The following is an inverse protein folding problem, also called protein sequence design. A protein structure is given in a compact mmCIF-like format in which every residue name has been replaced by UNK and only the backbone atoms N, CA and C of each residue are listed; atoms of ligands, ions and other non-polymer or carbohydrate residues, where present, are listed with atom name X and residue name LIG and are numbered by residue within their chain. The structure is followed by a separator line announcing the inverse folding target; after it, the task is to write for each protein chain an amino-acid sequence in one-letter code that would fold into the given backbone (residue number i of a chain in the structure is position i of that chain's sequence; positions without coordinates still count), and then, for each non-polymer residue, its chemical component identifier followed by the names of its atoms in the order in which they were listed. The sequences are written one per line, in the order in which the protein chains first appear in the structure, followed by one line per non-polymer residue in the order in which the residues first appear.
data_IF_439945738394
#
_entry.id   IF_439945738394
#
_cell.length_a   1.000
_cell.length_b   1.000
_cell.length_c   1.000
_cell.angle_alpha   90.00
_cell.angle_beta   90.00
_cell.angle_gamma   90.00
#
_symmetry.space_group_name_H-M   'P 1'
#
loop_
_entity.id
_entity.type
_entity.pdbx_description
1 polymer ?
#
# COMPACT_ATOMS: atom_id res chain seq x y z
N UNK A 1 13.97 26.32 10.96
CA UNK A 1 15.09 27.10 11.14
C UNK A 1 14.98 28.30 9.94
N UNK A 2 14.55 27.62 8.55
CA UNK A 2 14.36 28.70 7.39
C UNK A 2 13.24 28.99 7.21
N UNK A 3 12.18 28.58 7.32
CA UNK A 3 10.72 28.95 7.23
C UNK A 3 10.44 30.19 8.40
N UNK A 4 11.25 30.25 9.81
CA UNK A 4 11.20 31.42 10.39
C UNK A 4 11.44 32.05 10.29
N UNK A 5 12.93 32.24 9.39
CA UNK A 5 13.55 33.33 9.08
C UNK A 5 12.60 33.88 7.67
N UNK A 6 12.02 33.07 6.88
CA UNK A 6 11.35 33.59 5.75
C UNK A 6 9.90 34.04 6.04
N UNK A 7 9.26 33.32 7.11
CA UNK A 7 8.03 34.17 7.74
C UNK A 7 8.15 35.39 8.42
N UNK A 8 9.30 35.71 8.86
CA UNK A 8 9.54 36.72 9.54
C UNK A 8 9.84 37.88 8.18
N UNK A 9 10.39 37.81 7.82
CA UNK A 9 10.92 38.64 5.73
C UNK A 9 9.28 38.96 5.26
N UNK A 10 8.70 37.93 5.09
CA UNK A 10 7.11 37.92 4.21
C UNK A 10 6.38 38.50 5.11
N UNK A 11 6.71 38.44 6.65
CA UNK A 11 5.45 39.53 7.55
C UNK A 11 6.22 40.91 7.37
N UNK A 12 7.60 41.18 7.25
CA UNK A 12 8.24 42.47 7.44
C UNK A 12 7.39 43.32 5.76
N UNK A 13 7.71 42.48 4.70
CA UNK A 13 7.10 42.89 3.32
C UNK A 13 5.71 43.12 3.43
N UNK A 14 5.05 42.16 3.61
CA UNK A 14 3.85 42.84 4.09
C UNK A 14 3.24 44.09 4.83
N UNK A 15 3.91 44.25 6.11
CA UNK A 15 4.20 45.39 6.84
C UNK A 15 4.58 46.03 5.82
N UNK A 16 6.02 46.73 5.30
CA UNK A 16 6.16 47.77 4.60
C UNK A 16 5.29 47.96 3.31
N UNK A 17 5.06 47.39 2.80
CA UNK A 17 3.75 47.26 1.74
C UNK A 17 2.67 48.15 2.41
N UNK A 18 2.10 47.77 3.52
CA UNK A 18 0.67 48.36 4.49
C UNK A 18 1.41 50.15 4.90
N UNK A 19 2.58 50.13 4.80
CA UNK A 19 3.16 51.55 5.48
C UNK A 19 2.98 52.74 4.23
N UNK A 20 3.82 51.87 2.86
CA UNK A 20 3.74 52.40 1.66
C UNK A 20 2.37 52.79 1.26
N UNK A 21 1.21 51.86 1.47
CA UNK A 21 0.10 52.26 0.84
C UNK A 21 -0.78 53.08 1.63
N UNK A 22 -0.45 53.27 3.16
CA UNK A 22 -1.17 54.30 4.14
C UNK A 22 -0.19 56.03 3.68
N UNK A 23 1.29 56.01 3.26
CA UNK A 23 1.78 57.07 2.76
C UNK A 23 3.18 57.43 4.15
N UNK A 24 2.85 56.16 4.95
CA UNK A 24 3.77 56.36 6.27
C UNK A 24 5.07 56.32 5.86
N UNK A 25 5.74 55.85 4.28
CA UNK A 25 6.75 55.01 4.12
C UNK A 25 6.96 55.94 2.58
N UNK A 26 8.52 56.01 2.46
CA UNK A 26 8.44 56.05 0.64
C UNK A 26 7.72 54.89 -0.35
N UNK A 27 7.31 55.25 -1.51
CA UNK A 27 6.46 54.18 -2.59
C UNK A 27 7.50 53.08 -2.96
N UNK A 28 8.61 53.82 -3.11
CA UNK A 28 10.05 52.60 -3.37
C UNK A 28 10.83 51.64 -2.07
N UNK A 29 10.14 51.99 -0.77
CA UNK A 29 10.97 51.73 0.43
C UNK A 29 11.20 50.12 0.65
N UNK A 30 10.29 49.73 -0.53
CA UNK A 30 10.51 47.91 -0.92
C UNK A 30 10.86 47.52 -2.29
N UNK A 31 11.96 47.00 -3.01
CA UNK A 31 12.31 46.69 -4.11
C UNK A 31 10.85 46.25 -4.47
N UNK A 32 10.69 46.48 -5.78
CA UNK A 32 9.93 46.26 -6.53
C UNK A 32 10.03 44.39 -6.44
N UNK A 33 11.12 43.95 -7.06
CA UNK A 33 11.38 42.75 -6.91
C UNK A 33 11.19 41.90 -5.98
N UNK A 34 10.78 42.08 -4.68
CA UNK A 34 10.49 41.79 -3.63
C UNK A 34 8.86 41.38 -3.24
N UNK A 35 8.09 42.28 -3.94
CA UNK A 35 6.67 42.97 -3.67
C UNK A 35 5.75 41.27 -3.42
N UNK A 36 6.29 40.71 -4.44
CA UNK A 36 5.75 39.37 -4.68
C UNK A 36 5.96 38.63 -2.81
N UNK A 37 6.97 38.84 -2.37
CA UNK A 37 7.06 38.07 -1.44
C UNK A 37 6.00 38.28 -0.03
N UNK A 38 4.74 38.97 -0.73
CA UNK A 38 4.13 39.73 0.54
C UNK A 38 3.11 39.43 0.17
N UNK A 39 2.96 38.57 -1.13
CA UNK A 39 1.05 37.94 -1.34
C UNK A 39 0.94 36.52 -0.54
N UNK A 40 -0.32 36.88 -0.31
CA UNK A 40 -1.01 35.56 0.01
C UNK A 40 -1.20 34.56 -1.15
N UNK A 41 -1.16 33.13 -0.81
CA UNK A 41 -1.56 32.54 -1.77
C UNK A 41 -3.21 32.79 -2.08
N UNK A 42 -3.71 32.35 -3.43
CA UNK A 42 -4.81 32.56 -3.86
C UNK A 42 -5.30 31.46 -5.04
N UNK A 43 -6.34 30.39 -4.98
CA UNK A 43 -6.31 29.68 -5.45
C UNK A 43 -7.32 30.06 -7.23
N UNK A 44 -6.61 29.93 -7.97
CA UNK A 44 -6.90 30.30 -9.43
C UNK A 44 -7.80 29.80 -9.73
N UNK A 45 -9.03 30.74 -10.91
CA UNK A 45 -9.86 30.02 -11.07
C UNK A 45 -9.55 28.65 -12.34
N UNK A 46 -10.13 27.56 -11.43
CA UNK A 46 -10.23 26.62 -12.48
C UNK A 46 -11.02 27.21 -14.22
N UNK A 47 -10.06 26.07 -14.91
CA UNK A 47 -10.40 26.18 -16.51
C UNK A 47 -9.78 24.63 -16.96
N UNK A 48 -10.55 24.00 -17.84
CA UNK A 48 -10.08 22.57 -18.48
C UNK A 48 -10.42 22.55 -19.94
N UNK A 49 -10.01 21.96 -20.68
CA UNK A 49 -10.76 21.77 -21.55
C UNK A 49 -10.52 20.54 -22.41
N UNK A 50 -11.08 19.42 -22.94
CA UNK A 50 -10.92 17.61 -23.09
C UNK A 50 -11.20 17.73 -24.97
N UNK A 51 -10.09 16.95 -25.63
CA UNK A 51 -9.89 16.97 -27.14
C UNK A 51 -9.80 15.43 -27.24
N UNK A 52 -10.68 15.01 -27.65
CA UNK A 52 -10.94 13.52 -28.35
C UNK A 52 -11.34 13.17 -29.40
N UNK A 53 -10.65 12.03 -30.53
CA UNK A 53 -11.02 11.97 -31.76
C UNK A 53 -12.64 11.52 -31.62
N UNK A 54 -13.69 11.75 -32.80
CA UNK A 54 -14.48 11.73 -33.12
C UNK A 54 -14.79 9.95 -33.68
N UNK A 55 -15.55 9.72 -33.33
CA UNK A 55 -15.78 7.93 -34.19
C UNK A 55 -16.64 8.33 -35.63
N UNK A 56 -15.87 7.66 -36.49
CA UNK A 56 -16.66 7.87 -37.75
C UNK A 56 -17.92 8.41 -37.97
N UNK A 57 -18.62 8.90 -39.50
CA UNK A 57 -19.74 9.12 -39.23
C UNK A 57 -20.78 8.14 -39.60
N UNK A 58 -20.27 7.13 -40.08
CA UNK A 58 -21.13 5.98 -40.46
C UNK A 58 -20.98 4.67 -39.42
N UNK A 59 -20.17 4.85 -38.17
CA UNK A 59 -20.45 4.48 -37.18
C UNK A 59 -21.96 4.33 -36.55
N UNK A 60 -22.64 2.65 -36.82
CA UNK A 60 -23.73 2.50 -36.14
C UNK A 60 -23.82 3.14 -34.47
N UNK A 61 -25.62 3.61 -34.16
CA UNK A 61 -25.55 4.21 -33.22
C UNK A 61 -25.40 3.54 -32.08
N UNK A 62 -25.88 2.03 -31.76
CA UNK A 62 -26.02 0.73 -30.97
C UNK A 62 -24.17 0.62 -30.86
N UNK A 63 -23.41 0.53 -31.21
CA UNK A 63 -22.04 0.34 -31.54
C UNK A 63 -21.55 1.22 -30.52
N UNK A 64 -20.94 1.06 -29.34
CA UNK A 64 -20.43 1.89 -28.42
C UNK A 64 -18.98 2.10 -28.44
N UNK A 65 -17.91 1.31 -29.23
CA UNK A 65 -16.85 1.40 -29.67
C UNK A 65 -16.45 2.63 -29.49
N UNK A 66 -15.13 3.13 -29.08
CA UNK A 66 -14.76 5.00 -29.14
C UNK A 66 -15.44 6.12 -28.72
N UNK A 67 -16.81 5.70 -28.17
CA UNK A 67 -17.80 6.93 -27.53
C UNK A 67 -17.60 6.90 -26.48
N UNK A 68 -17.66 8.43 -26.14
CA UNK A 68 -17.50 8.56 -24.14
C UNK A 68 -18.92 8.20 -23.73
N UNK A 69 -18.97 6.96 -23.46
CA UNK A 69 -19.79 6.06 -22.85
C UNK A 69 -19.72 7.03 -21.27
N UNK A 70 -20.79 7.28 -20.31
CA UNK A 70 -20.71 7.25 -18.92
C UNK A 70 -20.32 5.79 -18.26
N UNK A 71 -19.77 6.10 -17.52
CA UNK A 71 -19.13 4.57 -16.48
C UNK A 71 -20.70 3.82 -15.90
N UNK A 72 -20.63 2.86 -16.16
CA UNK A 72 -22.10 1.45 -16.02
C UNK A 72 -22.65 1.94 -14.74
N UNK A 73 -21.81 2.02 -13.81
CA UNK A 73 -22.13 1.95 -12.27
C UNK A 73 -22.28 3.32 -11.78
N UNK A 74 -22.08 4.78 -12.78
CA UNK A 74 -21.81 5.95 -12.25
C UNK A 74 -22.52 6.82 -11.34
N UNK A 75 -23.97 6.48 -11.49
CA UNK A 75 -25.56 6.62 -11.05
C UNK A 75 -25.67 6.01 -9.88
N UNK A 76 -25.46 4.97 -9.75
CA UNK A 76 -25.40 3.85 -7.93
C UNK A 76 -24.50 4.61 -7.49
N UNK A 77 -22.95 5.15 -7.89
CA UNK A 77 -22.02 5.33 -7.33
C UNK A 77 -22.46 6.93 -6.70
N UNK A 78 -22.53 7.74 -7.11
CA UNK A 78 -23.33 8.99 -7.00
C UNK A 78 -24.73 9.33 -6.09
N UNK A 79 -25.51 8.33 -6.11
CA UNK A 79 -26.54 7.75 -4.97
C UNK A 79 -26.12 6.82 -3.71
N UNK A 80 -24.90 6.04 -3.42
CA UNK A 80 -24.83 5.23 -2.67
C UNK A 80 -25.27 4.15 -2.91
N UNK A 81 -26.08 3.69 -3.69
CA UNK A 81 -26.85 2.53 -3.98
C UNK A 81 -25.68 1.52 -4.54
N UNK A 82 -24.58 1.55 -4.68
CA UNK A 82 -23.27 0.83 -5.30
C UNK A 82 -23.04 0.32 -4.17
N UNK A 83 -23.21 -1.16 -4.15
CA UNK A 83 -22.37 -2.09 -2.92
C UNK A 83 -21.45 -1.99 -2.93
N UNK A 84 -20.04 -1.91 -2.30
CA UNK A 84 -19.19 -2.41 -1.81
C UNK A 84 -18.68 -3.32 -0.85
N UNK A 85 -17.84 -4.19 -0.63
CA UNK A 85 -17.62 -5.12 0.32
C UNK A 85 -18.25 -4.71 1.63
N UNK A 86 -17.87 -4.09 2.10
CA UNK A 86 -18.58 -3.52 3.36
C UNK A 86 -20.13 -3.28 3.62
N UNK A 87 -20.55 -2.90 2.99
CA UNK A 87 -21.92 -2.59 2.46
C UNK A 87 -22.67 -3.47 2.28
N UNK A 88 -22.26 -5.41 2.13
CA UNK A 88 -22.91 -6.19 2.13
C UNK A 88 -23.80 -6.08 3.78
N UNK A 89 -25.07 -6.24 3.46
CA UNK A 89 -25.82 -6.55 5.18
C UNK A 89 -25.22 -7.95 5.88
N UNK A 90 -25.15 -7.23 7.41
CA UNK A 90 -24.74 -8.13 7.90
C UNK A 90 -25.28 -9.64 8.53
N UNK A 91 -24.94 -10.67 8.20
CA UNK A 91 -25.29 -11.96 8.81
C UNK A 91 -25.89 -12.36 9.70
N UNK A 92 -26.62 -13.16 10.22
CA UNK A 92 -27.12 -13.76 11.52
C UNK A 92 -25.77 -14.12 12.34
N UNK A 93 -25.17 -13.56 13.71
CA UNK A 93 -24.17 -14.54 13.84
C UNK A 93 -22.79 -13.89 13.34
N UNK A 94 -22.62 -12.93 12.49
CA UNK A 94 -21.78 -12.37 11.87
C UNK A 94 -20.34 -12.22 12.63
N UNK A 95 -19.32 -12.49 13.14
CA UNK A 95 -18.10 -11.72 13.50
C UNK A 95 -17.15 -10.75 12.56
N UNK A 96 -16.71 -9.74 13.84
CA UNK A 96 -15.41 -9.06 13.25
C UNK A 96 -14.79 -9.20 13.86
N UNK A 97 -13.08 -8.91 12.83
CA UNK A 97 -12.05 -9.41 12.95
C UNK A 97 -11.05 -8.23 13.26
N UNK A 98 -10.16 -8.49 14.14
CA UNK A 98 -9.43 -7.35 14.15
C UNK A 98 -7.63 -8.14 14.13
N UNK A 99 -6.70 -7.20 13.64
CA UNK A 99 -5.72 -7.88 13.20
C UNK A 99 -4.47 -7.98 15.02
N UNK A 100 -3.43 -8.49 15.34
CA UNK A 100 -2.52 -8.22 16.25
C UNK A 100 -1.37 -8.18 15.36
N UNK A 101 -0.56 -6.94 15.51
CA UNK A 101 0.26 -6.61 14.88
C UNK A 101 1.63 -6.44 15.45
N UNK A 102 2.62 -6.58 14.56
CA UNK A 102 4.12 -6.46 15.58
C UNK A 102 4.15 -4.96 15.71
N UNK A 103 5.19 -4.93 16.77
CA UNK A 103 5.61 -3.97 17.22
C UNK A 103 7.13 -3.55 17.05
N UNK A 104 7.80 -3.94 16.28
CA UNK A 104 9.06 -4.52 16.15
C UNK A 104 9.69 -4.67 14.74
N UNK A 105 10.52 -4.29 14.38
CA UNK A 105 11.09 -4.17 12.61
C UNK A 105 12.02 -5.82 12.47
N UNK A 106 12.40 -5.98 13.25
CA UNK A 106 13.34 -7.68 13.63
C UNK A 106 13.29 -7.99 14.66
N UNK A 107 11.86 -8.93 15.12
CA UNK A 107 12.58 -9.64 16.76
C UNK A 107 12.24 -10.59 16.51
N UNK A 108 12.53 -11.45 17.67
CA UNK A 108 12.26 -13.15 18.20
C UNK A 108 10.60 -13.01 19.11
N UNK A 109 9.69 -13.73 18.89
CA UNK A 109 8.57 -13.88 19.77
C UNK A 109 8.52 -14.78 20.77
N UNK A 110 9.14 -14.18 22.28
CA UNK A 110 9.59 -15.20 23.39
C UNK A 110 7.93 -15.81 23.56
N UNK A 111 7.27 -14.68 24.09
CA UNK A 111 5.44 -15.20 24.52
C UNK A 111 4.58 -14.67 23.66
N UNK A 112 3.61 -14.86 23.78
CA UNK A 112 2.43 -14.18 23.09
C UNK A 112 1.26 -14.66 23.63
N UNK A 113 0.52 -14.20 24.61
CA UNK A 113 -0.65 -14.03 25.36
C UNK A 113 -1.78 -13.04 25.24
N UNK A 114 -2.55 -14.24 24.91
CA UNK A 114 -4.57 -13.35 24.32
C UNK A 114 -5.09 -14.03 25.48
N UNK A 115 -4.74 -14.30 26.92
CA UNK A 115 -5.93 -14.46 27.86
C UNK A 115 -6.42 -13.57 28.60
N UNK A 116 -5.68 -12.28 28.81
CA UNK A 116 -6.88 -11.04 29.00
C UNK A 116 -7.78 -10.45 27.70
N UNK A 117 -7.53 -11.25 26.53
CA UNK A 117 -8.70 -10.94 25.15
C UNK A 117 -9.32 -11.71 25.47
N UNK A 118 -9.30 -12.60 25.34
CA UNK A 118 -10.34 -14.06 25.54
C UNK A 118 -10.79 -13.99 26.81
N UNK A 119 -10.63 -13.80 27.97
CA UNK A 119 -11.92 -13.37 29.12
C UNK A 119 -12.91 -11.99 28.34
N UNK A 120 -12.66 -11.16 27.47
CA UNK A 120 -13.64 -10.35 27.40
C UNK A 120 -15.23 -11.20 26.76
N UNK A 121 -16.35 -10.70 27.49
CA UNK A 121 -17.44 -11.10 26.87
C UNK A 121 -17.52 -10.65 25.24
N UNK A 122 -18.11 -12.06 24.60
CA UNK A 122 -18.50 -11.49 23.45
C UNK A 122 -16.97 -11.62 22.43
N UNK A 123 -16.05 -12.03 22.90
CA UNK A 123 -14.55 -12.55 22.14
C UNK A 123 -15.09 -13.74 22.13
N UNK A 124 -14.63 -14.51 20.77
CA UNK A 124 -15.07 -15.77 20.36
C UNK A 124 -14.17 -17.11 19.89
N UNK A 125 -12.98 -16.18 19.49
CA UNK A 125 -11.81 -16.71 19.67
C UNK A 125 -10.37 -15.74 19.38
N UNK A 126 -9.09 -16.34 19.67
CA UNK A 126 -7.90 -15.57 18.86
C UNK A 126 -7.17 -17.02 18.06
N UNK A 127 -6.68 -15.91 16.99
CA UNK A 127 -5.62 -16.93 15.93
C UNK A 127 -4.76 -16.71 16.19
N UNK A 128 -3.76 -17.49 15.59
CA UNK A 128 -1.86 -17.42 15.39
C UNK A 128 -1.40 -18.27 14.57
N UNK A 129 -0.53 -17.98 14.21
CA UNK A 129 0.53 -19.23 13.61
C UNK A 129 0.20 -21.20 14.64
N UNK A 130 0.06 -21.27 15.90
CA UNK A 130 -0.75 -22.55 16.51
C UNK A 130 -1.97 -22.98 15.89
N UNK A 131 -2.58 -22.09 14.97
CA UNK A 131 -3.83 -22.54 15.08
C UNK A 131 -3.69 -23.09 12.95
N UNK A 132 -2.48 -23.32 12.13
CA UNK A 132 -2.17 -23.76 11.26
C UNK A 132 -1.13 -24.29 11.32
N UNK A 133 -0.46 -25.50 10.40
CA UNK A 133 0.87 -26.17 10.04
C UNK A 133 1.67 -25.57 9.55
N UNK A 134 3.09 -25.51 9.24
CA UNK A 134 3.84 -25.33 8.82
C UNK A 134 3.27 -24.31 7.67
N UNK A 135 3.48 -26.01 6.94
CA UNK A 135 2.59 -25.66 5.69
C UNK A 135 1.65 -24.41 5.02
N UNK A 136 0.78 -25.19 6.13
CA UNK A 136 -0.61 -23.92 5.50
C UNK A 136 -0.23 -22.25 6.11
N UNK A 137 0.77 -22.00 7.28
CA UNK A 137 1.13 -20.86 7.23
C UNK A 137 2.15 -20.06 5.98
N UNK A 138 2.96 -20.83 5.58
CA UNK A 138 3.37 -20.51 4.68
C UNK A 138 2.84 -20.39 2.86
N UNK A 139 2.86 -18.62 2.60
CA UNK A 139 1.72 -18.17 2.15
C UNK A 139 2.77 -16.94 1.38
N UNK A 140 1.87 -16.66 -0.05
CA UNK A 140 2.48 -15.13 -0.60
C UNK A 140 2.07 -15.43 -2.03
N UNK A 141 1.90 -14.34 -2.58
CA UNK A 141 1.51 -14.43 -4.67
C UNK A 141 2.19 -15.12 -5.40
N UNK A 142 3.39 -15.29 -5.28
CA UNK A 142 4.50 -16.07 -6.26
C UNK A 142 5.70 -16.81 -5.74
N UNK A 143 6.39 -16.12 -4.57
CA UNK A 143 7.07 -16.56 -4.11
C UNK A 143 6.61 -17.04 -2.48
N UNK A 144 6.06 -18.27 -1.87
CA UNK A 144 6.02 -18.09 -0.64
C UNK A 144 6.72 -18.26 0.70
N UNK A 145 6.94 -17.16 0.69
CA UNK A 145 8.04 -16.43 1.65
C UNK A 145 7.41 -15.53 2.67
N UNK A 146 6.19 -15.28 2.83
CA UNK A 146 5.60 -14.91 3.49
C UNK A 146 4.49 -15.53 4.56
N UNK A 147 3.93 -15.54 5.72
CA UNK A 147 3.04 -16.09 6.57
C UNK A 147 1.64 -15.42 6.86
N UNK A 148 0.61 -16.28 7.03
CA UNK A 148 -1.00 -16.07 7.61
C UNK A 148 -0.29 -15.11 8.86
N UNK A 149 0.83 -15.97 9.66
CA UNK A 149 0.49 -15.33 10.91
C UNK A 149 2.26 -15.30 11.01
N UNK A 150 2.83 -14.30 11.43
CA UNK A 150 4.19 -14.72 11.95
C UNK A 150 4.54 -15.83 13.28
N UNK A 151 5.42 -16.57 12.32
CA UNK A 151 5.97 -17.82 13.56
C UNK A 151 7.54 -17.60 14.05
N UNK A 152 7.54 -17.29 15.48
CA UNK A 152 9.14 -17.48 15.53
C UNK A 152 9.77 -16.03 15.86
N UNK A 153 9.94 -15.25 14.69
CA UNK A 153 10.32 -14.15 14.11
C UNK A 153 9.32 -13.41 13.63
N UNK A 154 9.60 -11.85 13.68
CA UNK A 154 8.86 -10.77 13.30
C UNK A 154 9.93 -10.08 12.31
N UNK A 155 9.86 -9.78 11.15
CA UNK A 155 10.47 -8.88 9.72
C UNK A 155 10.10 -7.95 9.69
N UNK A 156 8.91 -7.10 9.90
CA UNK A 156 9.01 -5.80 9.69
C UNK A 156 7.50 -5.72 10.76
N UNK A 157 7.47 -4.22 11.09
CA UNK A 157 6.59 -3.31 11.92
C UNK A 157 5.48 -3.44 11.20
N UNK A 158 4.65 -3.78 11.76
CA UNK A 158 2.74 -4.10 11.44
C UNK A 158 2.88 -5.34 10.53
N UNK A 159 3.97 -6.66 10.82
CA UNK A 159 3.71 -7.86 10.81
C UNK A 159 2.69 -8.52 11.69
N UNK A 160 1.90 -8.99 10.61
CA UNK A 160 0.39 -9.90 11.48
C UNK A 160 0.85 -11.02 12.16
N UNK A 161 0.87 -10.91 13.77
CA UNK A 161 1.04 -11.82 14.43
C UNK A 161 -0.21 -12.85 14.89
N UNK A 162 -1.34 -12.70 14.98
CA UNK A 162 -2.79 -13.15 15.46
C UNK A 162 -3.87 -12.40 14.56
N UNK A 163 -5.29 -12.63 14.84
CA UNK A 163 -5.92 -11.97 14.98
C UNK A 163 -6.93 -12.49 16.25
N UNK A 164 -7.66 -11.51 16.56
CA UNK A 164 -9.48 -11.25 17.18
C UNK A 164 -10.47 -11.48 16.22
N UNK A 165 -11.31 -12.98 16.63
CA UNK A 165 -12.72 -12.64 16.09
C UNK A 165 -13.94 -12.43 17.67
N UNK A 166 -14.37 -11.28 17.46
CA UNK A 166 -15.30 -10.80 18.33
C UNK A 166 -16.55 -10.39 17.80
N UNK A 167 -17.59 -10.08 18.71
CA UNK A 167 -19.58 -9.89 18.12
C UNK A 167 -19.12 -8.41 17.10
N UNK A 168 -18.49 -7.67 17.51
CA UNK A 168 -18.24 -6.59 16.82
C UNK A 168 -17.34 -6.02 16.85
N UNK A 169 -16.69 -4.50 15.66
CA UNK A 169 -15.71 -4.47 15.13
C UNK A 169 -14.96 -3.80 17.02
N UNK A 170 -15.57 -2.92 17.54
CA UNK A 170 -14.94 -2.52 18.85
C UNK A 170 -14.26 -3.35 19.68
N UNK A 171 -15.42 -4.25 20.23
CA UNK A 171 -14.61 -5.04 20.75
C UNK A 171 -13.53 -5.85 20.24
N UNK A 172 -13.84 -6.39 18.69
CA UNK A 172 -12.26 -6.91 18.15
C UNK A 172 -11.10 -6.46 18.40
N UNK A 173 -10.90 -4.82 18.34
CA UNK A 173 -10.09 -3.83 17.88
C UNK A 173 -9.53 -4.04 19.34
N UNK A 174 -10.59 -3.95 20.44
CA UNK A 174 -10.23 -3.24 21.89
C UNK A 174 -9.15 -4.76 22.38
N UNK A 175 -10.28 -5.87 21.90
CA UNK A 175 -8.89 -7.16 22.32
C UNK A 175 -7.83 -7.49 21.96
N UNK A 176 -7.96 -7.08 20.46
CA UNK A 176 -6.40 -7.25 19.83
C UNK A 176 -5.57 -6.27 20.31
N UNK A 177 -5.93 -5.18 21.13
CA UNK A 177 -5.08 -4.63 21.92
C UNK A 177 -4.52 -4.55 22.98
N UNK A 178 -4.99 -6.73 23.88
CA UNK A 178 -5.03 -6.70 24.79
C UNK A 178 -4.09 -8.09 24.44
N UNK A 179 -3.94 -8.18 23.95
CA UNK A 179 -2.81 -9.56 22.98
C UNK A 179 -1.74 -9.06 23.63
N UNK A 180 -0.61 -9.59 24.93
CA UNK A 180 0.74 -9.25 24.97
C UNK A 180 1.32 -10.17 23.88
N UNK A 181 2.49 -8.91 23.54
CA UNK A 181 3.39 -10.00 22.98
C UNK A 181 5.09 -9.51 23.45
N UNK A 182 5.59 -10.64 24.09
CA UNK A 182 7.17 -10.33 24.38
C UNK A 182 8.11 -10.18 23.05
N UNK A 183 8.99 -9.86 23.03
CA UNK A 183 10.16 -9.71 21.66
C UNK A 183 11.54 -9.47 22.31
N UNK A 184 12.25 -10.42 21.79
CA UNK A 184 14.26 -10.12 21.42
C UNK A 184 14.17 -9.67 20.48
N UNK A 185 14.21 -8.52 20.45
CA UNK A 185 14.86 -7.81 19.19
C UNK A 185 16.13 -8.31 18.63
N UNK A 186 16.32 -8.65 17.33
CA UNK A 186 17.30 -9.20 16.57
C UNK A 186 17.75 -7.95 15.82
N UNK A 187 19.38 -7.98 15.54
CA UNK A 187 20.20 -7.32 14.77
C UNK A 187 20.54 -8.06 13.72
N UNK A 188 21.27 -7.50 12.27
CA UNK A 188 20.61 -6.39 12.19
C UNK A 188 19.42 -5.77 11.81
N UNK A 189 18.55 -5.16 12.46
CA UNK A 189 17.55 -4.01 11.86
C UNK A 189 17.98 -3.27 10.09
N UNK A 190 17.52 -3.65 9.32
CA UNK A 190 18.29 -3.49 7.89
C UNK A 190 16.85 -2.39 7.08
N UNK A 191 16.49 -1.00 7.29
CA UNK A 191 15.54 -0.62 7.00
C UNK A 191 15.57 0.17 5.42
N UNK A 192 16.87 1.25 5.30
CA UNK A 192 17.29 1.31 4.15
C UNK A 192 17.77 1.03 3.07
N UNK A 193 18.06 1.73 1.68
CA UNK A 193 18.76 0.78 0.93
C UNK A 193 20.12 0.59 1.00
N UNK A 194 20.49 1.90 1.22
CA UNK A 194 21.95 2.08 1.58
C UNK A 194 22.64 0.83 3.20
N UNK A 195 21.79 0.60 3.93
CA UNK A 195 21.81 -0.32 5.16
C UNK A 195 22.01 -1.79 4.32
N UNK A 196 21.37 -2.49 3.46
CA UNK A 196 20.90 -3.44 2.76
C UNK A 196 22.15 -3.84 1.94
N UNK A 197 22.28 -2.32 1.03
CA UNK A 197 23.82 -2.68 0.46
C UNK A 197 24.89 -2.88 1.22
N UNK A 198 24.76 -2.29 2.39
CA UNK A 198 26.38 -2.56 3.07
C UNK A 198 25.96 -4.26 3.74
N UNK A 199 24.83 -4.57 3.69
CA UNK A 199 25.10 -6.32 4.62
C UNK A 199 24.87 -6.99 3.59
N UNK A 200 25.14 -6.64 1.71
CA UNK A 200 24.48 -7.03 0.72
C UNK A 200 23.32 -8.40 1.02
N UNK A 201 22.27 -7.73 1.77
CA UNK A 201 20.96 -8.18 1.77
C UNK A 201 20.00 -7.59 0.72
N UNK A 202 19.76 -8.79 -0.50
CA UNK A 202 19.82 -8.65 -1.45
C UNK A 202 18.62 -10.01 -1.55
N UNK A 203 17.39 -9.97 -2.08
CA UNK A 203 16.57 -11.06 -2.74
C UNK A 203 17.62 -11.86 -3.56
N UNK A 204 16.88 -13.59 -3.72
CA UNK A 204 17.82 -14.08 -4.54
C UNK A 204 17.90 -13.94 -6.15
N UNK A 205 18.64 -14.47 -6.68
CA UNK A 205 18.92 -13.83 -8.55
C UNK A 205 19.10 -12.32 -8.66
N UNK A 206 19.71 -11.57 -7.90
CA UNK A 206 19.71 -9.86 -7.79
C UNK A 206 21.38 -9.96 -7.05
N UNK A 207 21.85 -8.68 -8.18
CA UNK A 207 21.26 -8.33 -9.06
C UNK A 207 21.34 -8.29 -10.63
N UNK A 208 20.47 -7.94 -11.19
CA UNK A 208 20.07 -8.56 -12.92
C UNK A 208 20.85 -7.28 -13.43
N UNK A 209 21.32 -7.39 -14.98
CA UNK A 209 21.79 -6.59 -15.94
C UNK A 209 21.40 -6.68 -17.23
N UNK A 210 20.96 -5.61 -17.82
CA UNK A 210 20.60 -4.89 -19.10
C UNK A 210 21.29 -4.74 -19.96
N UNK A 211 22.42 -5.30 -20.92
CA UNK A 211 23.18 -4.49 -21.34
C UNK A 211 22.84 -4.38 -22.93
N UNK A 212 23.52 -3.24 -23.72
CA UNK A 212 23.11 -3.06 -25.28
C UNK A 212 24.27 -2.42 -25.37
N UNK A 213 25.03 -2.66 -26.74
CA UNK A 213 26.22 -1.53 -27.19
C UNK A 213 27.77 -1.92 -26.65
N UNK A 214 28.53 -1.07 -26.72
CA UNK A 214 30.13 -1.26 -26.28
C UNK A 214 29.84 0.16 -25.32
N UNK A 215 29.38 -0.09 -24.21
CA UNK A 215 29.15 1.25 -23.10
C UNK A 215 30.81 1.90 -23.12
N UNK A 216 31.49 1.22 -22.71
CA UNK A 216 33.17 1.31 -22.15
C UNK A 216 33.73 2.26 -23.41
N UNK A 217 33.26 1.70 -24.93
CA UNK A 217 34.12 3.08 -25.38
C UNK A 217 33.36 4.23 -25.72
N UNK A 218 32.06 4.38 -25.60
CA UNK A 218 31.44 5.64 -25.78
C UNK A 218 31.36 5.98 -24.51
N UNK A 219 32.04 6.00 -23.86
CA UNK A 219 32.21 6.69 -22.45
C UNK A 219 33.96 7.12 -22.68
N UNK A 220 34.46 6.54 -22.99
CA UNK A 220 36.22 6.57 -23.74
C UNK A 220 36.01 8.23 -24.55
N UNK A 221 35.16 7.79 -25.60
CA UNK A 221 35.02 9.09 -26.68
C UNK A 221 34.11 9.97 -26.57
N UNK A 222 33.59 10.73 -24.85
CA UNK A 222 32.53 10.92 -24.63
C UNK A 222 33.49 12.62 -24.42
N UNK A 223 32.76 13.16 -24.93
CA UNK A 223 33.00 14.99 -24.80
C UNK A 223 32.84 15.42 -23.11
N UNK A 224 31.25 14.71 -22.62
CA UNK A 224 31.55 15.43 -21.47
C UNK A 224 30.63 14.20 -20.63
N UNK A 225 31.16 13.74 -19.49
CA UNK A 225 30.86 12.64 -18.48
C UNK A 225 30.09 13.14 -17.29
N UNK A 226 29.19 12.81 -17.00
CA UNK A 226 28.37 13.12 -15.60
C UNK A 226 28.18 12.18 -14.91
N UNK A 227 28.22 12.28 -13.44
CA UNK A 227 28.00 11.12 -12.62
C UNK A 227 27.39 11.93 -11.45
N UNK A 228 25.89 10.93 -10.81
CA UNK A 228 25.16 11.45 -10.21
C UNK A 228 24.42 9.96 -9.38
N UNK A 229 23.63 10.85 -8.56
CA UNK A 229 22.14 10.04 -7.97
C UNK A 229 21.18 10.46 -7.41
N UNK A 230 20.10 9.98 -7.36
CA UNK A 230 18.57 10.52 -7.30
C UNK A 230 18.07 9.45 -6.49
N UNK A 231 16.80 9.62 -5.64
CA UNK A 231 15.98 9.12 -4.85
C UNK A 231 14.41 8.99 -4.91
N UNK A 232 13.72 8.37 -5.01
CA UNK A 232 12.49 8.81 -4.98
C UNK A 232 12.02 7.94 -4.34
N UNK A 233 10.92 8.70 -3.41
CA UNK A 233 10.27 7.97 -2.13
C UNK A 233 9.38 6.90 -2.74
N UNK A 234 8.85 5.86 -1.56
CA UNK A 234 7.55 5.61 -1.74
C UNK A 234 6.40 6.21 -2.31
N UNK A 235 5.69 5.55 -2.29
CA UNK A 235 3.98 6.10 -2.29
C UNK A 235 2.90 4.86 -2.03
N UNK A 236 1.96 5.40 -1.40
CA UNK A 236 0.85 4.57 -0.93
C UNK A 236 -0.55 4.66 -1.76
N UNK A 237 -0.88 3.72 -1.99
CA UNK A 237 -1.87 3.75 -3.14
C UNK A 237 -3.00 4.61 -2.41
N UNK A 238 -3.45 4.30 -1.46
CA UNK A 238 -4.39 5.81 -0.86
C UNK A 238 -5.79 5.11 -2.06
N UNK A 239 -6.41 3.91 -2.29
CA UNK A 239 -7.92 3.52 -2.39
C UNK A 239 -8.63 4.33 -1.09
N UNK A 240 -9.70 4.63 -1.88
CA UNK A 240 -10.88 4.99 -0.58
C UNK A 240 -11.19 4.15 0.33
N UNK A 241 -11.90 2.63 -0.40
CA UNK A 241 -12.22 2.02 0.27
C UNK A 241 -10.79 1.23 0.28
N UNK A 242 -10.46 0.74 2.20
CA UNK A 242 -9.21 -0.15 2.47
C UNK A 242 -9.26 -1.21 2.36
N UNK A 243 -8.59 -2.41 2.66
CA UNK A 243 -8.61 -4.05 2.60
C UNK A 243 -9.87 -4.40 2.98
N UNK A 244 -11.04 -5.26 2.79
CA UNK A 244 -11.69 -5.59 3.35
C UNK A 244 -12.23 -6.80 2.73
N UNK A 245 -12.27 -8.20 3.89
CA UNK A 245 -12.58 -9.45 3.20
C UNK A 245 -14.16 -9.73 3.97
N UNK A 246 -15.36 -10.49 3.68
CA UNK A 246 -15.73 -11.52 4.38
C UNK A 246 -16.17 -12.42 4.07
N UNK A 247 -15.60 -13.60 4.50
CA UNK A 247 -15.89 -15.26 4.83
C UNK A 247 -17.10 -15.50 5.43
N UNK A 248 -17.53 -16.66 4.01
CA UNK A 248 -18.98 -16.78 4.85
C UNK A 248 -19.13 -18.53 4.65
N UNK A 249 -18.42 -19.35 5.74
CA UNK A 249 -18.86 -20.67 5.98
C UNK A 249 -20.58 -21.14 5.15
N UNK A 250 -19.87 -22.08 4.30
CA UNK A 250 -21.32 -23.01 3.71
C UNK A 250 -21.23 -24.15 3.91
N UNK A 251 -22.48 -25.02 4.03
CA UNK A 251 -22.37 -26.89 3.93
C UNK A 251 -20.92 -27.22 5.23
N UNK A 252 -20.79 -26.58 5.73
CA UNK A 252 -19.50 -27.12 6.46
C UNK A 252 -18.09 -27.19 6.13
N UNK A 253 -18.02 -27.61 4.83
CA UNK A 253 -16.92 -27.94 3.98
C UNK A 253 -17.05 -26.69 3.20
N UNK A 254 -17.50 -25.86 2.73
CA UNK A 254 -17.41 -25.07 1.53
C UNK A 254 -17.58 -22.83 2.28
N UNK A 255 -16.50 -22.44 1.30
CA UNK A 255 -16.90 -21.35 2.01
C UNK A 255 -16.51 -20.04 0.33
N UNK A 256 -17.58 -19.35 1.00
CA UNK A 256 -17.78 -18.09 0.00
C UNK A 256 -16.97 -16.86 0.33
N UNK A 257 -15.99 -16.37 -0.33
CA UNK A 257 -15.33 -14.62 0.35
C UNK A 257 -15.82 -13.78 -0.73
N UNK A 258 -16.48 -12.39 -0.44
CA UNK A 258 -16.79 -11.14 -0.78
C UNK A 258 -15.18 -10.68 -0.21
N UNK A 259 -14.35 -10.38 -1.28
CA UNK A 259 -12.85 -9.56 -1.10
C UNK A 259 -13.04 -8.33 -1.76
N UNK A 260 -12.30 -6.83 -1.65
CA UNK A 260 -12.31 -5.97 -2.22
C UNK A 260 -10.62 -6.29 -2.70
N UNK A 261 -10.70 -6.86 -3.87
CA UNK A 261 -9.37 -7.51 -4.56
C UNK A 261 -9.20 -7.62 -5.83
N UNK A 262 -8.51 -7.03 -6.32
CA UNK A 262 -7.62 -7.26 -8.16
C UNK A 262 -7.52 -8.71 -8.61
N UNK A 263 -7.17 -9.69 -7.39
CA UNK A 263 -7.33 -11.32 -8.08
C UNK A 263 -7.57 -11.90 -6.96
N UNK A 264 -9.28 -12.05 -7.53
CA UNK A 264 -9.85 -13.18 -6.98
C UNK A 264 -9.58 -14.77 -6.86
N UNK A 265 -8.99 -15.04 -7.96
CA UNK A 265 -8.57 -16.21 -8.51
C UNK A 265 -6.91 -16.76 -7.13
N UNK A 266 -6.19 -15.60 -6.94
CA UNK A 266 -5.14 -15.80 -6.14
C UNK A 266 -5.65 -15.60 -4.79
N UNK A 267 -6.55 -15.05 -4.56
CA UNK A 267 -6.93 -15.24 -3.08
C UNK A 267 -7.66 -16.75 -2.80
N UNK A 268 -8.45 -17.16 -3.78
CA UNK A 268 -9.43 -18.56 -3.81
C UNK A 268 -8.13 -19.28 -3.11
N UNK A 269 -6.89 -19.65 -3.99
CA UNK A 269 -6.24 -20.78 -4.11
C UNK A 269 -5.27 -20.69 -2.76
N UNK A 270 -4.91 -19.36 -2.67
CA UNK A 270 -4.61 -19.20 -0.68
C UNK A 270 -5.36 -19.88 0.32
N UNK A 271 -6.40 -19.01 0.00
CA UNK A 271 -7.47 -19.85 1.17
C UNK A 271 -8.19 -20.92 1.15
N UNK A 272 -7.88 -21.81 -0.09
CA UNK A 272 -8.01 -22.84 0.09
C UNK A 272 -7.24 -23.89 0.69
N UNK A 273 -5.80 -23.55 0.23
CA UNK A 273 -4.29 -23.80 1.15
C UNK A 273 -4.33 -23.67 2.59
N UNK A 274 -4.69 -22.41 2.91
CA UNK A 274 -4.22 -22.12 4.23
C UNK A 274 -5.89 -22.96 5.58
N UNK A 275 -6.96 -23.11 4.52
CA UNK A 275 -8.08 -23.49 5.53
C UNK A 275 -8.01 -25.59 4.94
N UNK A 276 -7.14 -25.93 4.45
CA UNK A 276 -6.73 -27.08 4.16
C UNK A 276 -7.97 -27.72 3.22
N UNK A 277 -8.72 -27.02 2.51
CA UNK A 277 -9.81 -27.08 1.48
C UNK A 277 -9.55 -27.43 -0.04
N UNK A 278 -9.98 -28.35 -1.16
CA UNK A 278 -9.75 -28.05 -2.41
C UNK A 278 -10.14 -26.47 -2.65
N UNK A 279 -9.70 -26.40 -3.92
CA UNK A 279 -10.08 -25.20 -4.39
C UNK A 279 -11.62 -24.91 -5.03
N UNK A 280 -12.03 -25.96 -5.35
CA UNK A 280 -13.09 -26.37 -5.76
C UNK A 280 -14.57 -25.57 -4.71
N UNK A 281 -14.18 -26.05 -3.67
CA UNK A 281 -15.22 -25.59 -2.26
C UNK A 281 -14.65 -24.32 -1.70
N UNK A 282 -14.00 -23.63 -2.33
CA UNK A 282 -13.68 -21.99 -2.17
C UNK A 282 -13.99 -21.34 -3.58
N UNK A 283 -14.97 -19.95 -3.30
CA UNK A 283 -15.18 -18.96 -4.00
C UNK A 283 -15.09 -17.79 -3.77
N UNK A 284 -14.18 -17.16 -4.38
CA UNK A 284 -13.96 -15.81 -4.29
C UNK A 284 -14.68 -14.59 -5.29
N UNK A 285 -15.18 -13.70 -4.71
CA UNK A 285 -15.94 -12.80 -5.25
C UNK A 285 -16.20 -11.57 -5.25
N UNK A 286 -15.72 -10.72 -6.29
CA UNK A 286 -15.21 -9.50 -6.11
C UNK A 286 -16.08 -8.55 -7.27
N UNK A 287 -16.89 -7.77 -6.42
CA UNK A 287 -18.38 -7.20 -7.08
C UNK A 287 -17.52 -6.17 -7.85
N UNK A 288 -16.80 -4.92 -7.22
CA UNK A 288 -16.16 -3.70 -7.50
C UNK A 288 -15.27 -3.37 -6.26
N UNK A 289 -14.51 -2.75 -6.98
CA UNK A 289 -13.50 -1.84 -5.49
C UNK A 289 -13.60 0.00 -5.23
N UNK A 290 -13.61 0.48 -4.42
CA UNK A 290 -13.28 1.77 -4.59
C UNK A 290 -11.41 2.67 -4.42
N UNK A 291 -11.39 1.70 -5.43
CA UNK A 291 -9.70 1.93 -6.01
C UNK A 291 -8.88 0.53 -5.73
N UNK A 292 -7.94 0.51 -5.89
CA UNK A 292 -6.89 -0.46 -5.78
C UNK A 292 -5.71 -0.05 -6.50
N UNK A 293 -5.05 -0.34 -7.57
CA UNK A 293 -4.07 0.62 -7.89
C UNK A 293 -3.09 0.16 -7.82
N UNK A 294 -2.86 -1.79 -8.00
CA UNK A 294 -1.50 -2.54 -7.76
C UNK A 294 -2.01 -2.81 -6.47
N UNK A 295 -2.35 -2.05 -5.03
CA UNK A 295 -2.39 -2.72 -3.75
C UNK A 295 -3.35 -3.63 -3.65
N UNK A 296 -4.32 -3.69 -4.23
CA UNK A 296 -5.03 -5.15 -4.09
C UNK A 296 -4.97 -6.33 -5.20
N UNK A 297 -3.70 -6.33 -5.62
CA UNK A 297 -3.52 -7.10 -6.70
C UNK A 297 -3.17 -8.61 -5.64
N UNK A 298 -1.94 -8.34 -4.57
CA UNK A 298 -1.19 -9.45 -4.06
C UNK A 298 -2.10 -8.98 -2.35
N UNK A 299 -1.51 -8.20 -1.97
CA UNK A 299 -1.91 -7.50 -0.74
C UNK A 299 -3.06 -7.59 -0.09
N UNK A 300 -4.47 -8.15 -0.72
CA UNK A 300 -5.54 -9.07 -0.59
C UNK A 300 -5.29 -9.87 0.51
N UNK A 301 -4.43 -10.86 0.27
CA UNK A 301 -4.69 -11.78 1.59
C UNK A 301 -3.97 -11.70 2.81
N UNK A 302 -3.46 -10.26 3.05
CA UNK A 302 -3.01 -10.10 4.35
C UNK A 302 -4.42 -10.05 5.36
N UNK A 303 -5.95 -9.97 4.52
CA UNK A 303 -6.91 -9.72 5.46
C UNK A 303 -7.77 -10.94 5.42
N UNK A 304 -7.56 -11.43 3.29
CA UNK A 304 -8.56 -12.76 3.35
C UNK A 304 -8.48 -13.78 4.16
N UNK A 305 -7.09 -13.95 4.38
CA UNK A 305 -6.55 -15.08 4.77
C UNK A 305 -6.70 -15.40 6.25
N UNK A 306 -6.38 -14.47 7.28
CA UNK A 306 -6.98 -14.70 8.44
C UNK A 306 -8.83 -14.41 9.02
N UNK A 307 -8.93 -13.71 7.49
CA UNK A 307 -10.69 -13.97 8.04
C UNK A 307 -11.09 -15.21 7.67
N UNK A 308 -10.93 -15.74 6.27
CA UNK A 308 -10.99 -16.99 5.71
C UNK A 308 -11.14 -18.35 7.08
N UNK A 309 -9.78 -18.32 7.85
CA UNK A 309 -9.21 -19.30 8.76
C UNK A 309 -10.71 -19.23 9.95
N UNK A 310 -10.49 -17.82 10.92
CA UNK A 310 -11.33 -17.77 11.69
C UNK A 310 -12.84 -18.22 10.90
N UNK A 311 -13.24 -18.01 10.27
CA UNK A 311 -14.69 -18.16 9.28
C UNK A 311 -14.75 -19.96 9.51
N UNK A 312 -13.69 -20.40 8.60
CA UNK A 312 -14.12 -22.28 9.43
C UNK A 312 -13.61 -22.58 10.01
N UNK A 313 -13.06 -21.98 11.24
CA UNK A 313 -12.64 -22.76 12.51
C UNK A 313 -14.11 -22.35 13.25
N UNK A 314 -14.72 -21.09 13.07
CA UNK A 314 -15.63 -21.03 14.03
C UNK A 314 -16.90 -20.95 13.32
N UNK A 315 -16.95 -21.71 12.12
CA UNK A 315 -18.51 -21.91 11.64
C UNK A 315 -19.17 -21.20 11.45
N UNK A 316 -18.72 -19.69 11.42
CA UNK A 316 -19.70 -18.52 11.51
C UNK A 316 -19.31 -17.35 10.37
N UNK A 317 -19.52 -16.67 9.62
CA UNK A 317 -19.42 -15.95 9.20
C UNK A 317 -18.49 -14.26 9.79
N UNK A 318 -17.76 -14.52 8.76
CA UNK A 318 -16.21 -13.04 9.71
C UNK A 318 -16.10 -12.06 8.42
N UNK A 319 -16.17 -10.82 8.97
CA UNK A 319 -15.49 -9.44 8.52
C UNK A 319 -14.23 -9.07 9.33
N UNK A 320 -13.64 -8.96 8.11
CA UNK A 320 -12.42 -7.60 8.50
C UNK A 320 -12.50 -6.65 7.02
N UNK A 321 -12.44 -5.26 8.06
CA UNK A 321 -12.29 -3.95 7.66
C UNK A 321 -11.11 -3.19 7.85
N UNK A 322 -9.72 -2.95 7.34
CA UNK A 322 -8.85 -2.31 8.30
C UNK A 322 -9.50 -0.71 8.31
N UNK A 323 -9.20 -0.28 9.60
CA UNK A 323 -8.98 1.20 9.49
C UNK A 323 -7.59 1.31 8.79
N UNK A 324 -7.54 2.87 8.62
CA UNK A 324 -6.88 3.38 7.11
C UNK A 324 -5.36 3.30 8.13
N UNK A 325 -5.20 3.04 8.88
CA UNK A 325 -3.55 3.37 9.43
C UNK A 325 -2.76 2.46 9.60
N UNK A 326 -4.13 1.09 9.94
CA UNK A 326 -3.72 -0.44 9.75
C UNK A 326 -3.27 -0.54 8.33
N UNK A 327 -4.39 -0.43 7.32
CA UNK A 327 -4.11 -0.31 5.78
C UNK A 327 -3.09 0.07 5.45
N UNK A 328 -2.63 1.28 5.70
CA UNK A 328 -1.05 2.08 5.20
C UNK A 328 0.04 1.39 6.19
N UNK A 329 -0.24 1.04 7.24
CA UNK A 329 0.79 0.05 8.14
C UNK A 329 1.32 -1.41 7.08
N UNK A 330 0.48 -1.86 6.63
CA UNK A 330 0.34 -3.42 6.49
C UNK A 330 0.58 -4.05 4.81
N UNK A 331 -0.03 -2.79 3.97
CA UNK A 331 -0.18 -3.08 2.74
C UNK A 331 0.79 -3.42 1.60
N UNK A 332 2.06 -2.96 2.31
CA UNK A 332 3.23 -2.08 1.52
C UNK A 332 2.67 -0.63 0.43
N UNK A 333 4.02 -0.47 -0.26
CA UNK A 333 3.48 0.72 -1.34
C UNK A 333 4.32 1.01 -2.55
N UNK A 334 4.45 1.64 -2.99
CA UNK A 334 5.35 1.31 -4.28
C UNK A 334 7.00 1.50 -3.85
N UNK A 335 7.72 0.61 -4.22
CA UNK A 335 8.95 0.50 -4.12
C UNK A 335 9.43 2.01 -3.68
N UNK A 336 10.63 2.44 -2.87
CA UNK A 336 11.52 3.79 -2.84
C UNK A 336 12.25 3.28 -4.02
N UNK A 337 12.99 4.08 -4.92
CA UNK A 337 14.19 3.68 -5.48
C UNK A 337 15.00 4.49 -4.82
N UNK A 338 16.67 4.16 -5.24
CA UNK A 338 18.16 4.49 -5.59
C UNK A 338 18.61 4.39 -6.60
N UNK A 339 19.02 5.47 -7.14
CA UNK A 339 19.40 5.39 -8.77
C UNK A 339 21.12 5.85 -8.55
N UNK A 340 21.53 5.28 -9.00
CA UNK A 340 23.51 5.87 -9.55
C UNK A 340 23.22 5.59 -10.52
N UNK A 341 24.01 6.86 -11.29
CA UNK A 341 23.97 6.79 -12.98
C UNK A 341 25.29 7.53 -13.56
N UNK A 342 25.86 8.00 -14.42
CA UNK A 342 26.83 7.74 -14.71
C UNK A 342 26.29 7.68 -16.74
N UNK A 343 26.57 9.18 -17.32
CA UNK A 343 25.94 9.34 -18.65
C UNK A 343 27.06 10.17 -18.90
N UNK A 344 27.16 9.96 -20.34
CA UNK A 344 28.24 10.23 -21.50
C UNK A 344 27.13 11.29 -22.59
N UNK A 345 27.81 12.46 -22.98
CA UNK A 345 26.55 13.20 -23.83
C UNK A 345 27.82 13.96 -24.67
N UNK A 346 27.59 14.39 -25.85
CA UNK A 346 28.12 15.21 -26.83
C UNK A 346 28.41 16.32 -26.44
N UNK A 347 29.20 17.14 -27.24
CA UNK A 347 28.57 18.90 -26.95
C UNK A 347 27.23 19.16 -27.48
N UNK A 348 26.64 18.77 -28.09
CA UNK A 348 25.45 19.14 -28.44
C UNK A 348 24.10 18.86 -27.65
N UNK A 349 24.29 17.77 -26.27
CA UNK A 349 23.96 17.26 -25.79
C UNK A 349 22.73 16.28 -25.88
N UNK A 350 23.72 15.03 -26.98
CA UNK A 350 23.04 14.03 -27.51
C UNK A 350 23.80 12.72 -26.32
N UNK A 351 22.93 11.89 -25.99
CA UNK A 351 23.33 11.10 -25.06
C UNK A 351 24.18 9.84 -26.11
N UNK A 352 24.94 9.57 -25.47
CA UNK A 352 26.11 8.57 -25.88
C UNK A 352 26.13 7.19 -25.53
N UNK A 353 25.98 7.20 -23.85
CA UNK A 353 26.67 5.80 -23.24
C UNK A 353 25.36 6.40 -21.56
N UNK A 354 25.17 5.50 -21.46
CA UNK A 354 23.91 5.56 -19.76
C UNK A 354 24.54 4.11 -19.28
N UNK A 355 24.74 4.21 -17.60
CA UNK A 355 25.09 3.28 -16.75
C UNK A 355 24.29 3.49 -15.71
N UNK A 356 23.62 2.69 -15.46
CA UNK A 356 22.49 3.11 -14.20
C UNK A 356 22.79 1.47 -13.11
N UNK A 357 22.97 2.10 -11.88
CA UNK A 357 22.70 1.03 -11.06
C UNK A 357 21.35 1.26 -10.62
N UNK A 358 20.09 0.17 -10.35
CA UNK A 358 19.04 0.28 -9.66
C UNK A 358 18.59 -0.34 -8.87
N UNK A 359 18.76 0.35 -7.54
CA UNK A 359 18.04 -0.09 -6.42
C UNK A 359 16.23 0.01 -5.92
N UNK A 360 15.72 -0.97 -5.34
CA UNK A 360 14.32 -0.65 -4.79
C UNK A 360 14.49 -1.27 -3.27
N UNK A 361 13.87 -0.63 -2.25
CA UNK A 361 13.67 -1.05 -1.46
C UNK A 361 12.09 -1.60 -1.47
N UNK A 362 12.83 -3.76 -1.45
CA UNK A 362 10.99 -4.19 -1.85
C UNK A 362 10.59 -4.97 -0.52
N UNK A 363 10.99 -4.43 0.73
CA UNK A 363 10.25 -4.85 1.94
C UNK A 363 11.08 -6.02 2.14
N UNK A 364 10.22 -6.71 3.12
CA UNK A 364 10.37 -7.89 3.97
C UNK A 364 10.54 -9.57 3.37
N UNK A 365 9.41 -9.49 2.02
CA UNK A 365 9.06 -10.54 1.18
C UNK A 365 9.51 -9.95 -0.27
N UNK A 366 9.28 -11.02 -0.81
CA UNK A 366 9.90 -10.77 -2.21
C UNK A 366 8.09 -10.06 -3.05
N UNK A 367 6.99 -10.72 -2.77
CA UNK A 367 5.44 -10.57 -3.37
C UNK A 367 6.03 -9.86 -5.07
N UNK A 368 5.95 -9.01 -5.35
CA UNK A 368 5.68 -8.68 -6.78
C UNK A 368 7.48 -8.08 -7.04
N UNK A 369 8.04 -8.15 -6.13
CA UNK A 369 9.34 -7.07 -6.85
C UNK A 369 10.36 -8.19 -7.79
N UNK A 370 10.38 -9.14 -7.68
CA UNK A 370 10.79 -9.53 -8.59
C UNK A 370 10.26 -9.28 -10.33
N UNK A 371 9.48 -8.41 -10.43
CA UNK A 371 8.80 -8.20 -11.82
C UNK A 371 9.43 -7.08 -12.57
#
# INVERSE_FOLDING_TARGET
RALVVSLFFKSFLAISRKLCDAGITPPDAVPKAELSGADVFHTPALRSAQLFERVASDQANHDPIGKPKVHAAALKQATGEAIYTDDIPRMAGELYLALVLSTKAHAKIIKLDASEALALDGVEGFFSAKDLTQHENEVGPVFHDEYVFANDEVHCYGQIIGAIAAANQTLAQRAARLVRVEYEELQPVIVTIEQAIEHKSYFPDYPRYVTKGDVVQAFAEAAHIYEGSCRMGGQEHFYLETHVALAVPRDRDELELFCSTQHPTEVQKLVAHVVGLPANRVVCRAKRLGGGFGGKESRGMMVALPVALAAYRLQRPVRCMLDRDEDMLITGTRHPFLFKYKVAFTQEGLITACEIECYNNAGWSMDLSFS
#
